data_IF_913939189955
#
_entry.id   IF_913939189955
#
_cell.length_a   1.000
_cell.length_b   1.000
_cell.length_c   1.000
_cell.angle_alpha   90.00
_cell.angle_beta   90.00
_cell.angle_gamma   90.00
#
_symmetry.space_group_name_H-M   'P 1'
#
loop_
_entity.id
_entity.type
_entity.pdbx_description
1 polymer ?
#
# COMPACT_ATOMS: atom_id res chain seq x y z
N UNK A 1 -5.86 -12.17 21.12
CA UNK A 1 -6.45 -11.29 21.74
C UNK A 1 -5.78 -9.48 21.72
N UNK A 2 -4.25 -9.58 22.03
CA UNK A 2 -3.12 -8.48 22.41
C UNK A 2 -3.71 -7.94 20.55
N UNK A 3 -3.23 -8.32 19.54
CA UNK A 3 -3.56 -7.98 18.14
C UNK A 3 -4.64 -7.54 17.25
N UNK A 4 -5.94 -8.02 18.48
CA UNK A 4 -6.71 -7.01 17.89
C UNK A 4 -7.45 -6.18 18.46
N UNK A 5 -6.38 -6.04 19.83
CA UNK A 5 -6.68 -4.29 20.56
C UNK A 5 -5.69 -3.96 19.83
N UNK A 6 -4.83 -4.35 19.17
CA UNK A 6 -3.75 -3.34 18.41
C UNK A 6 -4.42 -2.51 16.90
N UNK A 7 -5.04 -3.51 16.59
CA UNK A 7 -5.02 -3.09 15.07
C UNK A 7 -6.81 -3.55 14.58
N UNK A 8 -7.56 -4.08 15.47
CA UNK A 8 -9.01 -3.90 15.13
C UNK A 8 -9.33 -2.20 15.01
N UNK A 9 -10.47 -2.03 14.31
CA UNK A 9 -10.82 -0.58 13.85
C UNK A 9 -11.79 -0.07 15.14
N UNK A 10 -12.50 -1.32 15.89
CA UNK A 10 -13.09 -0.68 16.79
C UNK A 10 -12.24 0.09 17.86
N UNK A 11 -10.94 -0.09 18.06
CA UNK A 11 -10.37 0.61 18.70
C UNK A 11 -9.59 1.85 18.73
N UNK A 12 -9.70 2.32 17.39
CA UNK A 12 -9.65 3.63 16.50
C UNK A 12 -8.18 3.90 16.89
N UNK A 13 -7.05 3.12 17.01
CA UNK A 13 -5.46 3.34 17.38
C UNK A 13 -5.25 3.88 16.21
N UNK A 14 -3.86 5.02 16.49
CA UNK A 14 -2.83 4.97 15.34
C UNK A 14 -1.91 3.80 15.13
N UNK A 15 -1.91 3.43 14.00
CA UNK A 15 -1.07 2.39 13.59
C UNK A 15 0.41 2.70 12.47
N UNK A 16 1.31 2.94 13.08
CA UNK A 16 2.19 3.19 12.29
C UNK A 16 2.67 2.08 11.41
N UNK A 17 2.28 2.25 9.84
CA UNK A 17 2.37 1.37 9.03
C UNK A 17 4.38 1.31 8.53
N UNK A 18 4.67 0.03 8.35
CA UNK A 18 6.28 0.13 8.33
C UNK A 18 6.29 0.47 6.97
N UNK A 19 7.63 1.30 6.42
CA UNK A 19 8.24 1.66 5.07
C UNK A 19 9.16 0.99 4.81
N UNK A 20 8.93 -0.13 3.90
CA UNK A 20 10.32 -0.68 3.36
C UNK A 20 10.90 -0.14 1.74
N UNK A 21 11.98 -0.06 1.41
CA UNK A 21 12.40 -0.37 0.61
C UNK A 21 12.69 -1.37 -0.52
N UNK A 22 12.18 -1.25 -1.90
CA UNK A 22 12.15 -2.76 -2.43
C UNK A 22 12.62 -2.29 -4.02
N UNK A 23 14.04 -2.80 -4.11
CA UNK A 23 14.85 -3.15 -5.40
C UNK A 23 13.52 -2.54 -6.94
N UNK A 24 13.91 -1.87 -7.85
CA UNK A 24 12.91 -1.46 -8.63
C UNK A 24 12.65 -2.92 -9.98
N UNK A 25 13.74 -3.93 -9.98
CA UNK A 25 13.45 -5.20 -10.78
C UNK A 25 12.58 -5.62 -10.46
N UNK A 26 12.52 -5.76 -8.76
CA UNK A 26 11.67 -6.60 -7.67
C UNK A 26 10.35 -6.49 -7.49
N UNK A 27 9.81 -5.26 -7.53
CA UNK A 27 8.53 -4.74 -7.97
C UNK A 27 7.87 -4.33 -9.25
N UNK A 28 6.66 -4.71 -9.74
CA UNK A 28 5.86 -4.57 -10.01
C UNK A 28 4.49 -3.33 -9.76
N UNK A 29 5.17 -2.06 -10.50
CA UNK A 29 4.53 -1.12 -10.55
C UNK A 29 3.23 -0.91 -11.19
N UNK A 30 2.21 -0.39 -11.02
CA UNK A 30 1.25 0.13 -12.15
C UNK A 30 0.41 1.16 -10.97
N UNK A 31 0.65 2.93 -12.05
CA UNK A 31 0.28 3.64 -11.83
C UNK A 31 -0.70 4.44 -12.96
N UNK A 32 -1.44 5.72 -12.56
CA UNK A 32 -2.32 6.18 -13.89
C UNK A 32 -1.62 6.99 -14.34
N UNK A 33 -0.46 7.23 -14.24
CA UNK A 33 0.51 8.89 -14.71
C UNK A 33 1.89 7.60 -15.15
N UNK A 34 2.30 6.44 -14.65
CA UNK A 34 3.18 5.89 -15.16
C UNK A 34 4.22 6.61 -13.83
N UNK A 35 3.39 6.92 -12.92
CA UNK A 35 4.74 7.25 -11.62
C UNK A 35 4.93 6.13 -10.78
N UNK A 36 6.22 5.27 -11.07
CA UNK A 36 6.34 4.49 -10.25
C UNK A 36 7.13 4.55 -8.93
N UNK A 37 7.19 5.77 -8.91
CA UNK A 37 7.93 6.57 -6.92
C UNK A 37 6.52 7.37 -6.59
N UNK A 38 5.43 6.86 -7.02
CA UNK A 38 4.09 7.49 -6.58
C UNK A 38 3.82 7.47 -4.86
N UNK A 39 4.65 6.62 -4.17
CA UNK A 39 4.82 6.24 -2.61
C UNK A 39 5.86 6.93 -2.07
N UNK A 40 6.67 7.31 -2.99
CA UNK A 40 7.30 8.65 -2.62
C UNK A 40 7.37 9.88 -2.91
N UNK A 41 6.50 10.26 -3.78
CA UNK A 41 6.65 11.29 -4.11
C UNK A 41 5.26 12.10 -3.75
N UNK A 42 3.99 11.25 -3.61
CA UNK A 42 2.82 11.74 -3.53
C UNK A 42 2.16 11.33 -2.11
N UNK A 43 2.67 9.87 -1.30
CA UNK A 43 2.03 9.52 -0.47
C UNK A 43 3.04 9.83 0.84
N UNK A 44 4.72 9.85 0.68
CA UNK A 44 5.55 10.21 1.84
C UNK A 44 6.62 11.31 1.38
N UNK A 45 6.07 12.62 0.73
CA UNK A 45 7.41 12.98 0.25
C UNK A 45 8.23 14.10 1.64
N UNK A 46 7.71 14.46 1.89
CA UNK A 46 8.47 14.25 3.76
C UNK A 46 9.50 13.52 3.80
N UNK A 47 9.46 12.06 3.69
CA UNK A 47 10.72 11.58 4.14
C UNK A 47 11.75 11.17 2.38
N UNK A 48 11.40 12.09 1.44
CA UNK A 48 12.24 11.76 0.34
C UNK A 48 14.18 12.11 0.53
N UNK A 49 14.33 12.91 1.39
CA UNK A 49 15.88 13.19 1.61
C UNK A 49 16.44 12.24 2.70
N UNK A 50 15.24 11.51 3.60
CA UNK A 50 15.71 10.38 5.15
C UNK A 50 15.94 9.38 4.14
N UNK A 51 15.03 9.30 3.55
CA UNK A 51 15.31 7.82 2.38
C UNK A 51 16.57 7.96 1.94
N UNK A 52 16.70 8.75 0.83
CA UNK A 52 18.13 8.83 -0.15
C UNK A 52 19.00 8.96 0.75
N UNK A 53 19.46 9.70 1.92
CA UNK A 53 20.70 9.40 3.19
C UNK A 53 20.84 8.34 3.61
N UNK A 54 19.24 7.58 4.16
CA UNK A 54 19.11 6.27 4.62
C UNK A 54 20.15 5.25 3.43
N UNK A 55 19.64 4.94 2.10
CA UNK A 55 19.71 4.10 1.07
C UNK A 55 21.13 4.42 1.19
N UNK A 56 21.82 5.54 0.56
CA UNK A 56 23.34 6.18 0.53
C UNK A 56 24.51 5.36 1.78
N UNK A 57 23.93 5.31 3.01
CA UNK A 57 24.33 5.21 4.13
C UNK A 57 24.96 3.82 3.72
N UNK A 58 24.00 2.70 3.33
CA UNK A 58 24.06 1.21 2.58
C UNK A 58 24.69 1.64 1.66
N UNK A 59 25.18 1.98 0.90
CA UNK A 59 26.07 2.00 -0.19
C UNK A 59 25.28 1.82 -1.45
N UNK A 60 23.88 2.07 -1.21
CA UNK A 60 22.97 2.16 -2.26
C UNK A 60 22.67 3.26 -2.42
N UNK A 61 21.66 3.67 -4.04
CA UNK A 61 21.12 4.39 -5.01
C UNK A 61 19.87 4.56 -5.09
N UNK A 62 19.31 5.77 -4.31
CA UNK A 62 17.74 6.03 -4.23
C UNK A 62 16.47 5.64 -5.57
N UNK A 63 17.59 5.91 -6.55
CA UNK A 63 16.63 5.51 -8.28
C UNK A 63 16.60 4.11 -8.30
N UNK A 64 17.14 3.53 -8.08
CA UNK A 64 16.74 1.96 -7.81
C UNK A 64 16.39 0.94 -7.16
N UNK A 65 15.41 2.02 -6.29
CA UNK A 65 14.56 1.47 -4.97
C UNK A 65 13.59 2.12 -5.52
N UNK A 66 12.15 1.09 -4.64
CA UNK A 66 10.93 1.87 -4.78
C UNK A 66 10.14 1.76 -3.32
N UNK A 67 9.79 2.71 -2.73
CA UNK A 67 8.66 2.33 -1.03
C UNK A 67 7.88 1.74 -1.11
N UNK A 68 7.53 0.70 -0.34
CA UNK A 68 6.22 -0.08 -0.20
C UNK A 68 6.08 0.10 1.27
N UNK A 69 4.24 0.06 1.11
CA UNK A 69 4.35 0.20 2.86
C UNK A 69 3.96 -1.23 3.11
N UNK A 70 3.63 -1.73 4.57
CA UNK A 70 3.89 -2.70 5.16
C UNK A 70 2.85 -2.61 6.11
N UNK A 71 1.87 -3.67 6.76
CA UNK A 71 1.17 -3.79 7.88
C UNK A 71 1.84 -4.12 8.91
N UNK A 72 2.19 -3.48 10.44
CA UNK A 72 3.21 -4.24 11.10
C UNK A 72 3.22 -5.43 11.48
N UNK A 73 1.60 -6.05 11.60
CA UNK A 73 1.46 -7.56 11.78
C UNK A 73 1.91 -8.09 10.95
N UNK A 74 1.81 -7.69 9.64
CA UNK A 74 2.08 -8.98 7.87
C UNK A 74 3.88 -8.37 8.16
N UNK A 75 4.50 -7.38 8.71
CA UNK A 75 6.06 -7.35 8.60
C UNK A 75 6.53 -7.97 9.83
N UNK A 76 6.07 -7.84 10.79
CA UNK A 76 6.70 -8.41 12.54
C UNK A 76 6.53 -10.39 11.78
N UNK A 77 5.37 -10.81 11.60
CA UNK A 77 4.80 -12.27 11.71
C UNK A 77 5.28 -13.50 10.24
N UNK A 78 5.26 -12.22 8.77
CA UNK A 78 5.28 -12.63 7.80
C UNK A 78 6.61 -12.56 6.91
N UNK A 79 6.74 -11.06 6.75
CA UNK A 79 7.90 -10.63 5.98
C UNK A 79 8.94 -11.46 6.22
N UNK A 80 9.46 -11.74 7.35
CA UNK A 80 11.16 -12.39 7.68
C UNK A 80 10.91 -13.54 7.08
N UNK A 81 10.04 -14.26 6.88
CA UNK A 81 9.97 -15.99 6.98
C UNK A 81 9.67 -15.91 5.33
N UNK A 82 9.00 -15.24 4.66
CA UNK A 82 8.39 -15.30 3.11
C UNK A 82 9.94 -14.55 2.04
N UNK A 83 10.58 -13.41 2.76
CA UNK A 83 11.42 -12.57 1.88
C UNK A 83 12.56 -12.77 3.01
N UNK A 84 13.45 -13.52 4.08
CA UNK A 84 14.77 -13.64 4.48
C UNK A 84 15.87 -13.18 2.93
N UNK A 85 15.85 -13.88 2.36
CA UNK A 85 17.04 -14.32 1.21
C UNK A 85 16.70 -12.71 0.41
N UNK A 86 15.64 -12.00 0.35
CA UNK A 86 15.61 -10.86 -0.04
C UNK A 86 16.08 -9.69 0.78
N UNK A 87 15.77 -9.81 2.10
CA UNK A 87 16.81 -9.02 3.28
C UNK A 87 18.05 -9.29 3.04
N UNK A 88 18.29 -10.24 3.44
CA UNK A 88 19.95 -10.57 3.10
C UNK A 88 20.74 -9.99 1.88
N UNK A 89 20.30 -9.96 1.04
CA UNK A 89 20.56 -9.82 -0.10
C UNK A 89 20.61 -8.11 -0.89
N UNK A 90 19.63 -7.26 0.52
CA UNK A 90 19.08 -6.00 0.10
C UNK A 90 18.02 -5.94 -1.24
N UNK A 91 17.82 -6.65 -1.42
CA UNK A 91 16.32 -6.61 -2.54
C UNK A 91 15.36 -6.26 -2.01
N UNK A 92 15.02 -6.21 -0.92
CA UNK A 92 14.29 -5.66 0.46
C UNK A 92 14.72 -5.09 1.97
N UNK A 93 14.31 -4.19 2.13
CA UNK A 93 15.34 -3.47 2.82
C UNK A 93 14.19 -2.38 3.85
N UNK A 94 14.67 -3.21 5.33
CA UNK A 94 13.58 -2.53 6.36
C UNK A 94 13.95 -1.17 6.53
N UNK A 95 13.38 -0.12 6.49
CA UNK A 95 13.72 1.22 7.21
C UNK A 95 12.99 1.61 8.60
N UNK A 96 13.58 2.71 9.38
CA UNK A 96 13.31 2.98 10.25
C UNK A 96 11.82 4.09 10.40
N UNK A 97 11.47 4.27 9.16
CA UNK A 97 10.29 5.27 8.86
C UNK A 97 9.32 4.30 8.56
N UNK A 98 8.21 5.20 9.36
CA UNK A 98 6.66 4.76 9.46
C UNK A 98 5.91 6.15 9.02
N UNK A 99 4.55 5.59 8.69
CA UNK A 99 3.57 6.57 8.32
C UNK A 99 1.98 6.32 9.04
N UNK A 100 1.48 7.03 10.16
CA UNK A 100 0.57 7.29 10.65
C UNK A 100 -0.63 6.87 9.93
N UNK A 101 -1.94 5.65 10.44
CA UNK A 101 -3.22 5.36 9.49
C UNK A 101 -3.83 4.77 10.98
N UNK A 102 -5.24 4.74 10.38
CA UNK A 102 -6.04 4.17 11.48
C UNK A 102 -7.06 2.96 10.57
N UNK A 103 -6.82 1.73 11.21
CA UNK A 103 -7.72 0.75 10.63
C UNK A 103 -9.32 1.05 10.04
N UNK A 104 -9.74 0.48 8.89
CA UNK A 104 -11.11 0.77 8.41
C UNK A 104 -11.67 -0.72 8.84
N UNK A 105 -12.83 -0.88 8.72
CA UNK A 105 -13.86 -1.97 8.89
C UNK A 105 -13.26 -3.51 8.30
N UNK A 106 -12.63 -3.21 7.20
CA UNK A 106 -11.38 -4.25 6.58
C UNK A 106 -10.72 -5.06 7.22
N UNK A 107 -9.57 -4.13 8.52
CA UNK A 107 -8.62 -4.39 8.93
C UNK A 107 -7.33 -4.00 8.38
N UNK A 108 -7.64 -4.45 7.13
CA UNK A 108 -6.68 -4.54 6.44
C UNK A 108 -6.16 -2.98 5.41
N UNK A 109 -6.99 -2.55 4.84
CA UNK A 109 -7.37 -0.93 4.91
C UNK A 109 -7.55 -0.28 5.69
N UNK A 110 -5.93 0.85 5.54
CA UNK A 110 -5.57 1.42 6.16
C UNK A 110 -6.16 3.07 5.98
N UNK A 111 -6.63 4.11 6.99
CA UNK A 111 -6.63 5.30 6.35
C UNK A 111 -5.15 6.53 6.91
N UNK A 112 -4.57 6.84 5.83
CA UNK A 112 -3.63 7.53 6.25
C UNK A 112 -3.86 8.99 6.74
N UNK A 113 -3.56 9.29 8.07
CA UNK A 113 -3.01 10.54 8.67
C UNK A 113 -2.58 11.22 7.93
N UNK A 114 -3.62 12.45 8.06
CA UNK A 114 -3.63 13.73 7.56
C UNK A 114 -2.96 13.19 5.30
N UNK A 115 -3.04 12.57 4.81
CA UNK A 115 -3.52 12.43 2.86
C UNK A 115 -4.65 11.51 2.90
N UNK A 116 -5.39 12.29 1.83
CA UNK A 116 -6.38 11.99 1.32
C UNK A 116 -6.36 10.45 0.46
N UNK A 117 -5.54 9.51 1.14
CA UNK A 117 -5.55 8.02 0.98
C UNK A 117 -6.21 6.74 1.56
N UNK A 118 -6.32 5.86 1.04
CA UNK A 118 -6.23 4.49 2.34
C UNK A 118 -5.14 3.75 1.44
N UNK A 119 -4.94 3.21 1.95
CA UNK A 119 -3.93 1.94 1.46
C UNK A 119 -4.38 0.57 2.04
N UNK A 120 -4.56 -0.42 1.14
CA UNK A 120 -5.19 -2.31 1.22
C UNK A 120 -3.54 -2.63 1.26
N UNK A 121 -3.61 -2.98 2.24
CA UNK A 121 -1.83 -4.15 2.58
C UNK A 121 -2.49 -5.82 2.77
N UNK A 122 -1.68 -6.70 2.69
CA UNK A 122 -1.82 -7.98 2.95
C UNK A 122 -2.13 -8.09 4.74
N UNK A 123 -2.69 -9.00 4.96
CA UNK A 123 -2.84 -8.92 6.63
C UNK A 123 -2.70 -10.95 6.52
N UNK A 124 -1.94 -11.69 7.13
CA UNK A 124 -2.22 -13.15 6.73
C UNK A 124 -2.51 -13.61 8.36
N UNK A 125 -3.59 -12.52 8.82
CA UNK A 125 -4.14 -12.92 9.98
C UNK A 125 -5.71 -13.47 9.56
N UNK A 126 -6.03 -14.38 9.76
CA UNK A 126 -7.07 -15.56 9.66
C UNK A 126 -8.30 -14.79 10.85
N UNK A 127 -8.75 -13.89 10.23
CA UNK A 127 -9.91 -12.77 10.90
C UNK A 127 -11.78 -13.71 10.61
N UNK A 128 -11.55 -15.30 9.79
CA UNK A 128 -12.81 -15.30 9.47
C UNK A 128 -12.16 -16.56 8.40
N UNK A 129 -12.88 -17.54 7.46
CA UNK A 129 -12.53 -18.57 7.01
C UNK A 129 -11.65 -18.61 5.19
N UNK A 130 -11.68 -16.82 5.50
CA UNK A 130 -10.64 -16.80 4.19
C UNK A 130 -9.16 -16.03 4.82
N UNK A 131 -7.83 -16.30 4.06
CA UNK A 131 -6.75 -15.54 4.51
C UNK A 131 -7.09 -14.16 3.33
N UNK A 132 -6.57 -13.11 4.27
CA UNK A 132 -6.89 -11.79 3.76
C UNK A 132 -5.30 -11.26 3.04
N UNK A 133 -5.13 -11.63 1.76
CA UNK A 133 -4.10 -11.41 1.12
C UNK A 133 -4.43 -10.26 0.25
N UNK A 134 -3.64 -9.08 -0.70
CA UNK A 134 -3.73 -8.50 -1.57
C UNK A 134 -3.46 -9.14 -2.82
N UNK A 135 -4.86 -9.07 -3.76
CA UNK A 135 -4.13 -9.99 -4.96
C UNK A 135 -3.46 -8.89 -5.94
N UNK A 136 -2.34 -9.59 -6.48
CA UNK A 136 -1.69 -9.11 -7.64
C UNK A 136 -2.49 -8.38 -9.09
N UNK A 137 -3.64 -9.34 -9.11
CA UNK A 137 -4.65 -8.74 -10.50
C UNK A 137 -5.04 -7.43 -10.15
N UNK A 138 -5.59 -7.14 -8.66
CA UNK A 138 -5.88 -6.21 -8.56
C UNK A 138 -5.10 -4.91 -8.50
N UNK A 139 -3.51 -5.16 -7.96
CA UNK A 139 -2.86 -4.22 -7.61
C UNK A 139 -2.80 -3.53 -9.70
N UNK A 140 -2.62 -4.39 -10.40
CA UNK A 140 -2.49 -4.37 -11.90
C UNK A 140 -3.96 -3.14 -12.28
N UNK A 141 -5.02 -3.93 -11.99
CA UNK A 141 -6.06 -3.62 -12.91
C UNK A 141 -7.13 -2.51 -11.86
N UNK A 142 -7.09 -2.44 -10.49
CA UNK A 142 -7.29 -1.36 -10.06
C UNK A 142 -6.78 0.55 -10.67
N UNK A 143 -5.69 0.57 -11.13
CA UNK A 143 -5.11 1.57 -11.38
C UNK A 143 -5.66 1.87 -13.46
N UNK A 144 -5.27 0.72 -14.14
CA UNK A 144 -6.07 0.66 -14.86
C UNK A 144 -7.52 1.05 -15.11
N UNK A 145 -8.21 0.35 -14.49
CA UNK A 145 -9.74 0.83 -14.86
C UNK A 145 -10.12 2.31 -14.03
N UNK A 146 -9.31 2.89 -13.07
CA UNK A 146 -9.91 4.02 -12.65
C UNK A 146 -9.18 4.51 -13.47
N UNK A 147 -7.89 4.62 -14.37
CA UNK A 147 -7.92 5.54 -15.79
C UNK A 147 -8.76 5.51 -16.78
N UNK A 148 -9.26 4.10 -17.19
CA UNK A 148 -9.92 4.38 -18.42
C UNK A 148 -11.65 4.57 -17.79
N UNK A 149 -11.82 4.95 -16.60
CA UNK A 149 -13.04 5.45 -16.13
C UNK A 149 -13.40 6.53 -16.10
N UNK A 150 -11.81 7.64 -15.84
CA UNK A 150 -11.78 8.90 -15.75
C UNK A 150 -12.92 9.67 -16.90
N UNK A 151 -12.12 9.34 -17.98
CA UNK A 151 -13.25 9.95 -19.14
C UNK A 151 -14.81 9.79 -19.27
N UNK A 152 -15.04 8.78 -18.42
CA UNK A 152 -16.50 8.29 -18.48
C UNK A 152 -17.11 9.32 -17.37
N UNK A 153 -16.47 8.79 -16.51
CA UNK A 153 -16.98 9.72 -15.26
C UNK A 153 -16.69 11.29 -14.94
N UNK A 154 -16.31 12.00 -15.80
CA UNK A 154 -16.25 13.25 -16.49
C UNK A 154 -17.78 13.52 -16.76
N UNK A 155 -18.66 12.91 -17.87
CA UNK A 155 -19.58 12.95 -18.47
C UNK A 155 -20.94 12.96 -17.09
N UNK A 156 -20.38 12.47 -16.04
CA UNK A 156 -21.77 12.10 -14.98
C UNK A 156 -21.06 12.74 -13.80
N UNK A 157 -21.10 13.93 -13.22
CA UNK A 157 -20.68 14.34 -12.16
C UNK A 157 -21.11 14.23 -11.36
N UNK A 158 -22.23 14.13 -11.07
CA UNK A 158 -23.02 13.42 -9.70
C UNK A 158 -22.60 12.22 -9.40
N UNK A 159 -21.40 10.83 -10.04
CA UNK A 159 -21.57 9.98 -10.33
C UNK A 159 -19.85 10.08 -9.52
N UNK A 160 -19.67 9.37 -8.62
CA UNK A 160 -17.93 9.53 -8.15
C UNK A 160 -17.84 7.90 -7.91
N UNK A 161 -16.22 7.80 -7.77
CA UNK A 161 -15.48 6.65 -7.48
C UNK A 161 -14.48 6.41 -7.34
N UNK A 162 -14.43 6.25 -6.31
CA UNK A 162 -12.94 6.22 -5.63
C UNK A 162 -11.74 5.46 -6.18
N UNK A 163 -11.28 6.23 -6.72
CA UNK A 163 -10.01 5.94 -7.25
C UNK A 163 -9.00 5.41 -6.88
N UNK A 164 -8.14 4.10 -7.83
CA UNK A 164 -7.15 3.75 -7.10
C UNK A 164 -5.55 3.73 -7.93
N UNK A 165 -5.39 5.58 -7.68
CA UNK A 165 -4.23 5.92 -8.73
C UNK A 165 -3.01 5.06 -8.87
N UNK A 166 -2.45 3.88 -7.59
CA UNK A 166 -1.38 3.21 -7.93
C UNK A 166 -1.62 2.15 -7.36
N UNK A 167 -1.21 1.00 -7.31
CA UNK A 167 -0.67 -0.27 -7.07
C UNK A 167 0.35 -1.18 -7.38
N UNK A 168 1.12 -2.13 -6.26
CA UNK A 168 2.27 -2.17 -6.68
C UNK A 168 2.63 -4.26 -6.31
N UNK A 169 3.08 -4.59 -6.26
CA UNK A 169 3.61 -6.22 -5.84
C UNK A 169 5.06 -6.44 -6.31
N UNK A 170 5.51 -7.54 -5.42
CA UNK A 170 7.24 -8.00 -4.85
C UNK A 170 6.78 -9.08 -6.51
N UNK A 171 7.75 -8.85 -7.30
CA UNK A 171 7.96 -9.65 -8.77
C UNK A 171 8.39 -10.82 -7.82
N UNK A 172 8.17 -11.81 -7.48
CA UNK A 172 8.54 -13.16 -6.98
C UNK A 172 7.27 -14.54 -7.26
N UNK A 173 7.55 -15.55 -6.49
CA UNK A 173 6.65 -16.60 -6.84
C UNK A 173 5.08 -16.10 -6.32
N UNK A 174 4.35 -16.80 -6.84
CA UNK A 174 3.13 -16.70 -6.40
C UNK A 174 2.47 -16.63 -5.19
N UNK A 175 2.84 -17.43 -4.19
CA UNK A 175 2.36 -17.63 -3.02
C UNK A 175 2.97 -16.41 -2.23
N UNK A 176 4.42 -16.09 -2.47
CA UNK A 176 5.46 -14.56 -1.56
C UNK A 176 4.72 -13.43 -2.50
N UNK A 177 4.03 -13.21 -3.69
CA UNK A 177 3.50 -11.91 -4.28
C UNK A 177 2.54 -11.51 -3.39
N UNK A 178 1.82 -12.58 -2.89
CA UNK A 178 0.47 -11.87 -1.90
C UNK A 178 0.84 -11.19 -0.75
N UNK A 179 1.84 -11.57 -0.25
CA UNK A 179 2.36 -11.06 0.96
C UNK A 179 3.06 -9.94 0.95
N UNK A 180 3.82 -9.49 -0.07
CA UNK A 180 4.39 -8.15 -0.22
C UNK A 180 3.31 -7.18 -1.30
N UNK A 181 2.33 -6.80 -0.83
CA UNK A 181 1.70 -5.65 -1.90
C UNK A 181 0.88 -4.29 -1.48
N UNK A 182 0.74 -3.46 -2.45
CA UNK A 182 -0.27 -2.23 -1.55
C UNK A 182 -0.81 -1.77 -3.15
N UNK A 183 -2.38 -1.32 -2.75
CA UNK A 183 -2.91 -0.76 -3.50
C UNK A 183 -3.20 0.83 -2.80
N UNK A 184 -2.82 1.75 -3.50
CA UNK A 184 -3.41 3.12 -2.91
C UNK A 184 -4.87 3.31 -3.69
N UNK A 185 -5.56 4.30 -3.00
CA UNK A 185 -6.76 4.45 -3.03
C UNK A 185 -7.14 5.71 -2.48
N UNK A 186 -7.71 6.87 -3.40
CA UNK A 186 -8.70 7.95 -2.72
C UNK A 186 -9.31 7.68 -1.86
N UNK A 187 -9.44 8.52 -0.66
CA UNK A 187 -10.31 8.87 0.14
C UNK A 187 -12.00 8.77 -0.09
N UNK A 188 -12.91 8.19 -0.40
CA UNK A 188 -14.39 8.46 -0.76
C UNK A 188 -14.52 9.89 -0.30
N UNK A 189 -14.96 10.43 -1.07
CA UNK A 189 -15.88 12.23 -0.53
C UNK A 189 -17.21 11.77 0.00
N UNK A 190 -17.45 12.08 1.23
CA UNK A 190 -18.61 12.66 1.19
C UNK A 190 -19.39 14.09 1.35
N UNK A 191 -19.50 14.52 0.17
CA UNK A 191 -20.37 15.69 0.11
C UNK A 191 -21.37 16.16 0.32
N UNK A 192 -22.45 15.07 0.53
CA UNK A 192 -23.47 15.32 0.55
C UNK A 192 -24.07 15.08 -0.70
N UNK A 193 -23.50 14.68 -2.05
CA UNK A 193 -24.02 15.18 -3.43
C UNK A 193 -23.76 13.96 -4.35
N UNK A 194 -25.03 13.30 -4.21
CA UNK A 194 -25.02 11.86 -5.55
C UNK A 194 -24.66 10.67 -4.74
N UNK A 195 -23.88 10.05 -5.31
CA UNK A 195 -23.45 8.41 -5.03
C UNK A 195 -21.78 8.30 -4.84
N UNK A 196 -21.08 7.89 -3.78
CA UNK A 196 -19.97 7.65 -4.24
C UNK A 196 -19.95 5.90 -3.65
N UNK A 197 -19.34 5.40 -5.00
CA UNK A 197 -19.09 4.05 -5.01
C UNK A 197 -17.03 4.02 -4.69
N UNK A 198 -17.07 2.58 -4.02
CA UNK A 198 -16.30 2.26 -3.75
C UNK A 198 -15.83 0.84 -4.11
N UNK A 199 -15.56 0.32 -5.26
CA UNK A 199 -14.81 -0.90 -5.80
C UNK A 199 -14.49 -1.94 -4.47
N UNK A 200 -15.18 -3.00 -4.57
CA UNK A 200 -14.56 -4.31 -3.53
C UNK A 200 -13.73 -5.10 -4.36
N UNK A 201 -12.82 -4.60 -4.08
CA UNK A 201 -12.04 -5.25 -4.48
C UNK A 201 -10.63 -5.84 -3.77
#
# INVERSE_FOLDING_TARGET
MEEVRAYAPEFEKEIPLQIMMIEKDHVVCTAMDGNDQFIIDEIIPEYYNQIRVFLKSLGLKSEDYRAILVHPWQYDHTIGKYFEAWIAKKILIPTPFTILSKATLSFRTMSLIDKPYHVKLPVDAQATSAVRTVSTVTTVDGPKLSYALQNMLNQYPGFKVAMEPFGEYANVDKDSERQLACIIRQKPEIDGKGATVVSAS
#
